data_IF_944045050793
#
_entry.id   IF_944045050793
#
_cell.length_a   1.000
_cell.length_b   1.000
_cell.length_c   1.000
_cell.angle_alpha   90.00
_cell.angle_beta   90.00
_cell.angle_gamma   90.00
#
_symmetry.space_group_name_H-M   'P 1'
#
loop_
_entity.id
_entity.type
_entity.pdbx_description
1 polymer ?
#
# COMPACT_ATOMS: atom_id res chain seq x y z
N UNK A 1 -6.57 23.00 -2.61
CA UNK A 1 -5.43 22.20 -3.81
C UNK A 1 -5.97 20.85 -3.99
N UNK A 2 -6.60 20.44 -5.43
CA UNK A 2 -6.88 19.24 -5.11
C UNK A 2 -6.09 18.46 -5.74
N UNK A 3 -5.32 17.72 -4.82
CA UNK A 3 -4.31 16.96 -4.75
C UNK A 3 -4.87 15.84 -5.96
N UNK A 4 -4.45 15.41 -7.46
CA UNK A 4 -5.19 14.55 -8.05
C UNK A 4 -4.12 13.35 -7.67
N UNK A 5 -4.77 12.29 -6.98
CA UNK A 5 -4.00 11.23 -6.70
C UNK A 5 -3.34 10.64 -7.98
N UNK A 6 -1.89 10.68 -7.67
CA UNK A 6 -1.35 9.84 -8.95
C UNK A 6 -1.41 8.34 -9.19
N UNK A 7 -1.69 7.84 -10.25
CA UNK A 7 -1.88 6.45 -10.07
C UNK A 7 -1.52 5.57 -9.53
N UNK A 8 -1.99 5.07 -8.56
CA UNK A 8 -1.49 3.99 -7.71
C UNK A 8 -0.91 2.70 -8.48
N UNK A 9 0.96 2.86 -8.76
CA UNK A 9 1.51 1.79 -9.60
C UNK A 9 1.23 0.29 -9.12
N UNK A 10 0.03 -0.69 -9.71
CA UNK A 10 -0.30 -2.39 -9.26
C UNK A 10 0.95 -2.70 -9.36
N UNK A 11 1.82 -3.04 -8.20
CA UNK A 11 2.79 -4.02 -8.17
C UNK A 11 2.19 -5.01 -7.61
N UNK A 12 2.42 -6.39 -8.71
CA UNK A 12 2.21 -7.87 -8.24
C UNK A 12 3.02 -8.13 -6.95
N UNK A 13 2.31 -8.37 -5.62
CA UNK A 13 3.14 -8.93 -4.47
C UNK A 13 3.19 -10.45 -4.88
N UNK A 14 4.17 -10.85 -4.72
CA UNK A 14 4.38 -12.52 -4.68
C UNK A 14 3.91 -13.20 -3.52
N UNK A 15 3.14 -14.06 -3.39
CA UNK A 15 2.72 -14.93 -2.39
C UNK A 15 3.65 -16.55 -2.45
N UNK A 16 3.53 -17.32 -1.46
CA UNK A 16 3.96 -18.52 -1.56
C UNK A 16 2.86 -19.70 -1.07
N UNK A 17 3.17 -20.54 -1.43
CA UNK A 17 1.77 -21.69 -1.56
C UNK A 17 1.59 -21.62 -0.35
N UNK A 18 1.65 -21.44 0.54
CA UNK A 18 1.26 -21.12 2.65
C UNK A 18 0.33 -20.70 2.57
N UNK A 19 0.47 -19.32 1.50
CA UNK A 19 -0.52 -18.25 2.00
C UNK A 19 0.67 -17.08 2.67
N UNK A 20 2.14 -17.25 2.66
CA UNK A 20 2.32 -16.08 3.47
C UNK A 20 3.47 -15.04 2.12
N UNK A 21 3.49 -13.98 2.58
CA UNK A 21 4.46 -13.05 1.59
C UNK A 21 5.62 -13.82 1.61
N UNK A 22 6.44 -13.76 0.03
CA UNK A 22 8.01 -13.79 -0.22
C UNK A 22 8.51 -12.94 0.49
N UNK A 23 9.72 -13.66 1.22
CA UNK A 23 10.74 -12.69 2.35
C UNK A 23 11.22 -11.23 1.23
N UNK A 24 11.35 -11.47 0.29
CA UNK A 24 11.37 -10.36 -0.71
C UNK A 24 10.75 -9.32 -1.09
N UNK A 25 9.33 -9.89 -1.14
CA UNK A 25 8.39 -8.59 -1.15
C UNK A 25 8.31 -8.52 0.29
N UNK A 26 8.49 -8.74 1.45
CA UNK A 26 8.37 -8.60 2.72
C UNK A 26 9.22 -7.19 2.89
N UNK A 27 10.88 -7.43 2.79
CA UNK A 27 11.69 -6.44 2.57
C UNK A 27 11.14 -5.31 1.86
N UNK A 28 10.86 -5.29 0.84
CA UNK A 28 10.50 -4.39 -0.22
C UNK A 28 9.46 -3.37 0.75
N UNK A 29 8.36 -4.15 1.07
CA UNK A 29 7.22 -3.18 1.96
C UNK A 29 7.60 -2.79 3.06
N UNK A 30 8.76 -3.22 4.39
CA UNK A 30 9.30 -2.50 5.20
C UNK A 30 10.15 -1.31 4.96
N UNK A 31 11.26 -1.60 3.89
CA UNK A 31 11.58 -0.41 3.27
C UNK A 31 10.51 0.73 2.57
N UNK A 32 9.73 0.23 1.89
CA UNK A 32 8.87 1.54 1.87
C UNK A 32 8.45 2.11 3.04
N UNK A 33 7.79 1.27 3.91
CA UNK A 33 7.25 1.77 4.94
C UNK A 33 8.21 2.72 5.96
N UNK A 34 9.54 2.19 6.00
CA UNK A 34 10.48 3.21 6.22
C UNK A 34 11.05 4.94 5.69
N UNK A 35 9.98 5.14 4.83
CA UNK A 35 9.90 6.55 3.80
C UNK A 35 9.04 7.14 4.94
N UNK A 36 9.78 8.25 5.30
CA UNK A 36 9.11 9.35 5.81
C UNK A 36 7.99 9.96 4.51
N UNK A 37 7.85 9.69 3.40
CA UNK A 37 7.24 10.63 2.23
C UNK A 37 6.28 9.34 1.82
N UNK A 38 5.98 8.45 2.72
CA UNK A 38 5.13 7.35 2.03
C UNK A 38 3.61 8.01 3.07
N UNK A 39 3.05 9.07 2.11
CA UNK A 39 1.64 9.65 2.60
C UNK A 39 0.82 8.58 2.96
N UNK A 40 0.42 9.02 4.12
CA UNK A 40 -0.68 8.41 4.87
C UNK A 40 -2.23 8.39 3.50
N UNK A 41 -2.88 6.88 3.25
CA UNK A 41 -4.06 7.10 2.34
C UNK A 41 -4.69 7.81 3.33
N UNK A 42 -5.61 8.82 3.01
CA UNK A 42 -6.95 9.22 3.03
C UNK A 42 -7.91 7.95 3.20
N UNK A 43 -7.91 7.31 4.31
CA UNK A 43 -9.20 6.19 4.29
C UNK A 43 -10.24 6.72 4.31
N UNK A 44 -10.86 7.31 3.11
CA UNK A 44 -12.23 7.80 2.65
C UNK A 44 -13.10 6.50 3.21
N UNK A 45 -13.06 6.46 4.21
CA UNK A 45 -14.65 5.55 4.79
C UNK A 45 -15.68 6.55 4.55
N UNK A 46 -16.27 6.33 3.62
CA UNK A 46 -17.95 6.91 3.25
C UNK A 46 -18.57 6.54 4.35
N UNK A 47 -18.56 7.04 5.62
CA UNK A 47 -19.33 7.28 7.26
C UNK A 47 -20.59 7.12 6.67
N UNK A 48 -21.39 7.28 5.57
CA UNK A 48 -22.04 7.81 5.57
C UNK A 48 -23.35 7.12 5.24
N UNK A 49 -23.97 5.95 5.61
CA UNK A 49 -24.71 4.91 5.84
C UNK A 49 -24.44 3.96 6.24
N UNK A 50 -25.12 3.98 7.99
CA UNK A 50 -25.92 3.76 8.98
C UNK A 50 -26.58 4.16 9.36
#
# INVERSE_FOLDING_TARGET
MNKKNSPQRKTTLKWNSNGELSEIDMLRILEKLSSNDLKQCDLTCDSEHI
#
